data_IF_589105348009
#
_entry.id   IF_589105348009
#
_cell.length_a   1.000
_cell.length_b   1.000
_cell.length_c   1.000
_cell.angle_alpha   90.00
_cell.angle_beta   90.00
_cell.angle_gamma   90.00
#
_symmetry.space_group_name_H-M   'P 1'
#
loop_
_entity.id
_entity.type
_entity.pdbx_description
1 polymer ?
#
# COMPACT_ATOMS: atom_id res chain seq x y z
N UNK A 1 -26.19 7.36 -11.51
CA UNK A 1 -25.58 8.00 -10.60
C UNK A 1 -24.16 7.61 -10.62
N UNK A 2 -23.44 8.89 -10.19
CA UNK A 2 -21.69 8.39 -10.44
C UNK A 2 -21.29 7.51 -9.28
N UNK A 3 -20.81 6.77 -9.38
CA UNK A 3 -20.14 5.91 -7.86
C UNK A 3 -19.00 6.82 -7.15
N UNK A 4 -19.45 6.75 -5.98
CA UNK A 4 -18.67 7.73 -5.01
C UNK A 4 -17.18 7.94 -4.94
N UNK A 5 -17.05 8.53 -5.01
CA UNK A 5 -14.98 8.74 -5.82
C UNK A 5 -14.48 8.59 -4.13
N UNK A 6 -13.74 8.06 -4.39
CA UNK A 6 -12.65 7.18 -3.09
C UNK A 6 -11.63 8.44 -2.72
N UNK A 7 -10.87 8.18 -3.93
CA UNK A 7 -10.01 9.62 -4.00
C UNK A 7 -10.21 10.43 -5.22
N UNK A 8 -9.30 11.74 -5.26
CA UNK A 8 -9.59 13.19 -6.14
C UNK A 8 -8.48 12.06 -6.99
N UNK A 9 -8.37 12.48 -8.10
CA UNK A 9 -7.52 12.91 -9.19
C UNK A 9 -6.23 13.50 -8.61
N UNK A 10 -6.15 14.25 -7.97
CA UNK A 10 -4.96 15.01 -7.27
C UNK A 10 -4.58 14.05 -6.15
N UNK A 11 -5.18 13.54 -4.96
CA UNK A 11 -4.97 12.93 -4.09
C UNK A 11 -4.48 10.97 -4.78
N UNK A 12 -4.97 10.68 -5.57
CA UNK A 12 -4.46 9.30 -6.45
C UNK A 12 -2.74 9.75 -7.07
N UNK A 13 -3.11 11.14 -8.02
CA UNK A 13 -1.67 11.25 -8.06
C UNK A 13 -0.65 11.60 -7.35
N UNK A 14 -0.87 12.09 -5.87
CA UNK A 14 -0.09 12.29 -5.24
C UNK A 14 0.83 10.69 -4.47
N UNK A 15 -0.51 9.83 -4.19
CA UNK A 15 -0.32 8.65 -3.40
C UNK A 15 0.94 7.74 -4.98
N UNK A 16 0.45 7.78 -5.66
CA UNK A 16 0.84 6.89 -6.91
C UNK A 16 2.47 7.92 -7.30
N UNK A 17 2.70 8.81 -6.70
CA UNK A 17 3.92 9.09 -7.35
C UNK A 17 5.19 9.08 -6.20
N UNK A 18 4.46 8.98 -4.64
CA UNK A 18 4.69 8.40 -3.36
C UNK A 18 5.41 7.05 -3.41
N UNK A 19 6.95 7.24 -3.11
CA UNK A 19 7.93 5.81 -2.88
C UNK A 19 7.58 5.06 -2.16
N UNK A 20 7.40 5.48 -0.55
CA UNK A 20 6.83 5.09 0.51
C UNK A 20 5.55 5.80 0.90
N UNK A 21 5.08 4.40 1.86
CA UNK A 21 3.72 4.93 2.81
C UNK A 21 4.08 4.51 4.00
N UNK A 22 3.48 4.70 5.27
CA UNK A 22 3.09 4.26 6.51
C UNK A 22 2.10 3.27 6.35
N UNK A 23 2.09 2.35 7.06
CA UNK A 23 1.04 1.15 7.28
C UNK A 23 0.55 1.27 8.35
N UNK A 24 -0.42 1.14 9.15
CA UNK A 24 -0.60 0.74 10.23
C UNK A 24 -1.73 0.12 10.14
N UNK A 25 -1.25 -1.06 11.27
CA UNK A 25 -1.90 -2.09 11.35
C UNK A 25 -2.32 -2.45 12.95
N UNK A 26 -3.44 -2.84 13.31
CA UNK A 26 -3.72 -3.30 14.41
C UNK A 26 -3.53 -5.12 15.15
N UNK A 27 -2.50 -4.54 16.03
CA UNK A 27 -1.84 -6.02 17.17
C UNK A 27 -3.04 -6.84 17.80
N UNK A 28 -2.71 -7.60 17.88
CA UNK A 28 -3.62 -8.66 18.81
C UNK A 28 -3.73 -8.08 20.43
N UNK A 29 -3.45 -6.72 20.49
CA UNK A 29 -3.38 -6.53 22.07
C UNK A 29 -3.91 -5.24 21.93
N UNK A 30 -4.47 -5.08 21.06
CA UNK A 30 -5.13 -3.49 20.62
C UNK A 30 -4.47 -2.55 20.08
N UNK A 31 -3.16 -2.24 20.29
CA UNK A 31 -2.56 -1.56 20.19
C UNK A 31 -2.00 -1.34 18.19
N UNK A 32 -1.86 -0.15 17.63
CA UNK A 32 -1.42 0.08 16.41
C UNK A 32 0.03 -0.36 16.48
N UNK A 33 -0.03 -0.75 15.11
CA UNK A 33 1.47 -0.93 15.01
C UNK A 33 2.08 0.14 13.27
N UNK A 34 3.08 0.19 12.67
CA UNK A 34 3.17 0.81 12.10
C UNK A 34 4.11 0.67 11.59
N UNK A 35 4.98 0.64 9.88
CA UNK A 35 5.25 0.37 9.37
C UNK A 35 5.75 1.15 7.71
N UNK A 36 7.02 1.32 7.73
CA UNK A 36 7.19 1.86 5.99
C UNK A 36 7.19 0.82 5.08
N UNK A 37 6.20 1.41 3.84
CA UNK A 37 6.46 -0.12 2.63
C UNK A 37 6.73 0.64 1.39
N UNK A 38 6.64 -0.01 0.32
CA UNK A 38 6.87 0.32 -0.92
C UNK A 38 5.53 -0.12 -1.25
N UNK A 39 4.92 0.39 -2.23
CA UNK A 39 3.29 0.25 -2.31
C UNK A 39 3.08 0.24 -3.84
N UNK A 40 2.12 -0.35 -4.97
CA UNK A 40 2.12 0.40 -6.20
C UNK A 40 0.06 0.35 -6.02
N UNK A 41 -0.51 1.67 -6.62
CA UNK A 41 -1.96 2.12 -6.67
C UNK A 41 -2.30 1.58 -8.07
N UNK A 42 -3.53 0.75 -7.99
CA UNK A 42 -4.06 0.57 -9.18
C UNK A 42 -5.96 0.69 -8.82
N UNK A 43 -6.01 0.80 -10.06
CA UNK A 43 -7.73 1.28 -10.47
C UNK A 43 -8.04 2.31 -10.59
N UNK A 44 -9.53 2.99 -10.38
CA UNK A 44 -9.93 4.06 -11.00
C UNK A 44 -10.27 4.59 -9.90
N UNK A 45 -10.85 6.05 -9.68
CA UNK A 45 -11.32 6.89 -8.75
C UNK A 45 -12.36 6.33 -7.45
N UNK A 46 -13.41 5.29 -8.41
CA UNK A 46 -14.04 4.55 -7.50
C UNK A 46 -14.07 3.25 -6.57
N UNK A 47 -12.78 2.74 -7.37
CA UNK A 47 -12.10 1.59 -7.10
C UNK A 47 -10.58 1.22 -6.92
N UNK A 48 -9.91 1.78 -5.62
CA UNK A 48 -8.88 2.06 -5.77
C UNK A 48 -8.08 0.89 -5.02
N UNK A 49 -7.18 0.52 -5.17
CA UNK A 49 -6.49 -0.87 -4.46
C UNK A 49 -4.99 -0.74 -4.41
N UNK A 50 -4.25 -0.87 -2.92
CA UNK A 50 -2.83 -0.44 -2.88
C UNK A 50 -2.52 -2.08 -3.20
N UNK A 51 -1.11 -2.74 -2.98
CA UNK A 51 -0.39 -3.58 -3.43
C UNK A 51 1.00 -3.37 -2.57
N UNK A 52 1.32 -4.08 -1.43
CA UNK A 52 2.90 -3.89 -0.91
C UNK A 52 3.36 -5.31 -0.82
N UNK A 53 4.54 -5.55 -1.55
CA UNK A 53 4.78 -7.24 -1.62
C UNK A 53 5.68 -7.39 -0.20
N UNK A 54 5.87 -8.42 -0.16
CA UNK A 54 6.77 -8.90 1.01
C UNK A 54 8.11 -9.61 0.06
N UNK A 55 8.74 -8.63 0.53
CA UNK A 55 10.06 -8.56 -0.56
C UNK A 55 11.07 -9.18 0.42
N UNK A 56 12.21 -9.18 -0.51
CA UNK A 56 13.57 -10.01 0.37
C UNK A 56 14.75 -9.37 0.86
N UNK A 57 13.77 -7.81 1.29
CA UNK A 57 14.95 -6.99 2.13
C UNK A 57 15.28 -7.67 3.68
N UNK A 58 16.13 -7.77 3.90
CA UNK A 58 16.46 -8.23 5.83
C UNK A 58 15.54 -7.77 6.22
N UNK A 59 14.79 -9.39 7.09
CA UNK A 59 13.73 -9.14 7.91
C UNK A 59 13.89 -9.56 9.36
N UNK A 60 13.28 -9.37 10.69
CA UNK A 60 13.64 -10.20 11.43
C UNK A 60 13.23 -11.45 11.87
N UNK A 61 12.28 -12.43 10.42
CA UNK A 61 11.55 -13.73 10.24
C UNK A 61 12.33 -13.73 9.38
N UNK A 62 11.86 -15.19 8.96
CA UNK A 62 12.16 -16.05 7.97
C UNK A 62 11.22 -16.18 6.75
N UNK A 63 9.71 -16.78 7.99
CA UNK A 63 8.80 -16.43 7.09
C UNK A 63 7.95 -15.39 6.90
N UNK A 64 8.02 -14.62 5.67
CA UNK A 64 7.18 -13.52 5.51
C UNK A 64 5.64 -13.47 6.25
N UNK A 65 5.00 -14.88 6.56
CA UNK A 65 4.11 -15.10 7.13
C UNK A 65 4.03 -14.48 8.62
N UNK A 66 4.73 -14.53 9.27
CA UNK A 66 5.27 -14.47 10.53
C UNK A 66 5.96 -13.01 11.16
N UNK A 67 5.66 -11.78 9.65
CA UNK A 67 6.18 -10.77 9.87
C UNK A 67 4.93 -9.95 10.84
N UNK A 68 4.75 -9.04 11.92
CA UNK A 68 3.87 -8.56 12.48
C UNK A 68 2.72 -8.04 11.92
N UNK A 69 2.74 -7.01 10.47
CA UNK A 69 2.11 -6.72 9.37
C UNK A 69 1.38 -7.80 8.97
N UNK A 70 1.69 -9.08 8.42
CA UNK A 70 1.01 -10.11 8.28
C UNK A 70 0.23 -10.32 8.96
N UNK A 71 0.72 -10.79 10.30
CA UNK A 71 -0.41 -11.85 11.09
C UNK A 71 -1.26 -10.24 11.57
N UNK A 72 -1.15 -9.10 11.87
CA UNK A 72 -1.78 -8.28 12.34
C UNK A 72 -3.26 -8.38 11.38
N UNK A 73 -3.12 -7.71 9.62
CA UNK A 73 -4.05 -8.30 8.76
C UNK A 73 -4.99 -9.30 8.26
N UNK A 74 -4.10 -9.93 8.70
CA UNK A 74 -5.23 -11.59 8.98
C UNK A 74 -6.01 -11.73 9.71
N UNK A 75 -5.46 -11.27 11.27
CA UNK A 75 -6.11 -11.03 12.41
C UNK A 75 -7.43 -9.98 12.70
N UNK A 76 -6.89 -9.06 12.13
CA UNK A 76 -7.65 -7.94 11.49
C UNK A 76 -7.36 -6.57 10.19
N UNK A 77 -8.69 -7.09 9.63
CA UNK A 77 -7.77 -6.83 8.30
C UNK A 77 -8.32 -5.05 8.14
N UNK A 78 -8.53 -4.44 9.18
CA UNK A 78 -8.91 -2.68 8.77
C UNK A 78 -7.63 -2.01 9.16
N UNK A 79 -7.52 -1.34 8.29
CA UNK A 79 -6.01 -0.40 8.54
C UNK A 79 -6.07 1.00 7.67
N UNK A 80 -5.25 1.36 7.82
CA UNK A 80 -4.55 3.14 7.50
C UNK A 80 -3.21 3.16 6.78
N UNK A 81 -2.78 4.45 5.59
CA UNK A 81 -2.13 4.08 5.58
C UNK A 81 -1.92 5.68 5.51
N UNK A 82 -0.50 6.61 5.55
CA UNK A 82 -0.17 7.58 5.36
C UNK A 82 0.89 7.86 3.79
N UNK A 83 0.58 8.87 3.48
CA UNK A 83 1.13 9.51 2.40
C UNK A 83 1.62 10.55 2.82
N UNK A 84 3.05 10.93 3.01
CA UNK A 84 3.21 12.46 3.10
C UNK A 84 4.41 12.99 2.54
N UNK A 85 4.37 14.69 2.45
CA UNK A 85 5.64 15.33 1.66
C UNK A 85 5.70 16.48 2.70
N UNK A 86 7.34 16.02 3.29
CA UNK A 86 7.67 16.91 4.33
C UNK A 86 8.59 18.05 3.07
N UNK A 87 8.73 19.24 3.71
CA UNK A 87 9.46 20.51 3.58
C UNK A 87 9.49 21.55 4.36
N UNK A 88 10.56 22.89 4.57
CA UNK A 88 11.34 23.41 5.10
C UNK A 88 10.07 24.53 4.65
N UNK A 89 9.48 24.57 3.77
CA UNK A 89 8.78 25.55 3.52
C UNK A 89 7.31 24.69 3.51
N UNK A 90 6.33 25.48 4.05
CA UNK A 90 5.69 24.59 4.75
C UNK A 90 4.35 25.20 3.74
N UNK A 91 4.38 25.90 2.87
CA UNK A 91 3.07 25.35 1.94
C UNK A 91 3.01 24.77 0.61
N UNK A 92 4.65 23.86 0.91
CA UNK A 92 4.87 22.20 0.38
C UNK A 92 3.85 21.05 0.89
N UNK A 93 4.04 21.63 2.26
CA UNK A 93 3.31 20.30 2.94
C UNK A 93 2.13 19.70 2.60
N UNK A 94 2.20 18.39 2.32
CA UNK A 94 0.95 17.51 2.32
C UNK A 94 0.92 16.29 2.51
N UNK A 95 -0.02 16.05 2.90
CA UNK A 95 -0.71 14.61 3.41
C UNK A 95 -1.88 14.12 2.78
N UNK A 96 -1.85 12.41 2.41
CA UNK A 96 -2.92 11.78 1.91
C UNK A 96 -3.06 10.29 2.70
N UNK A 97 -4.04 10.66 4.21
CA UNK A 97 -4.54 9.63 4.66
C UNK A 97 -5.39 8.30 4.11
N UNK A 98 -5.48 7.08 3.93
CA UNK A 98 -6.19 6.03 2.85
C UNK A 98 -6.48 5.02 4.52
N UNK A 99 -7.92 5.27 4.22
CA UNK A 99 -8.52 3.84 5.35
C UNK A 99 -9.18 2.50 4.26
N UNK A 100 -9.04 1.22 4.50
CA UNK A 100 -9.27 0.00 3.71
C UNK A 100 -8.95 -1.01 4.49
N UNK A 101 -9.55 -1.94 3.61
CA UNK A 101 -9.48 -3.72 4.64
C UNK A 101 -8.42 -4.19 3.54
N UNK A 102 -7.58 -4.50 4.11
CA UNK A 102 -6.23 -5.46 3.80
C UNK A 102 -6.59 -6.93 3.69
N UNK A 103 -6.17 -7.87 2.38
CA UNK A 103 -6.14 -9.02 2.45
C UNK A 103 -4.72 -9.73 1.97
N UNK A 104 -4.25 -10.71 2.09
CA UNK A 104 -3.20 -11.53 1.85
C UNK A 104 -3.57 -12.04 0.53
N UNK A 105 -2.75 -11.90 -0.59
CA UNK A 105 -2.55 -13.00 -1.93
C UNK A 105 -1.69 -13.49 -1.97
N UNK A 106 -1.93 -15.01 -1.59
CA UNK A 106 -0.54 -16.03 -1.55
C UNK A 106 -0.76 -16.14 -3.37
N UNK A 107 0.73 -16.63 -3.24
CA UNK A 107 1.40 -17.17 -4.98
C UNK A 107 0.71 -18.10 -5.56
N UNK A 108 -0.08 -18.32 -6.39
CA UNK A 108 0.06 -19.81 -7.06
C UNK A 108 -1.69 -19.86 -7.02
N UNK A 109 -2.31 -18.89 -5.73
CA UNK A 109 -3.66 -19.21 -5.67
C UNK A 109 -4.78 -19.03 -6.83
N UNK A 110 -5.16 -20.00 -7.75
CA UNK A 110 -5.76 -19.50 -8.69
C UNK A 110 -7.10 -18.28 -8.73
N UNK A 111 -7.50 -18.10 -7.70
CA UNK A 111 -8.43 -17.17 -7.78
C UNK A 111 -7.88 -15.52 -7.74
N UNK A 112 -6.65 -15.54 -7.60
CA UNK A 112 -5.99 -14.41 -7.44
C UNK A 112 -4.24 -14.35 -8.10
N UNK A 113 -4.66 -15.35 -8.82
CA UNK A 113 -3.15 -15.23 -9.65
C UNK A 113 -3.22 -14.32 -11.18
N UNK A 114 -3.98 -14.17 -11.41
CA UNK A 114 -3.79 -12.81 -12.43
C UNK A 114 -3.74 -11.45 -11.65
N UNK A 115 -4.62 -11.37 -11.08
CA UNK A 115 -4.10 -10.15 -10.38
C UNK A 115 -2.37 -10.18 -8.95
N UNK A 116 -2.34 -11.13 -9.14
CA UNK A 116 -0.97 -11.42 -8.34
C UNK A 116 0.28 -10.42 -9.52
N UNK A 117 -0.14 -11.79 -10.57
CA UNK A 117 1.19 -10.88 -11.41
C UNK A 117 1.00 -9.91 -11.97
N UNK A 118 -0.02 -9.67 -12.03
CA UNK A 118 -0.23 -7.71 -12.69
C UNK A 118 0.28 -6.76 -11.60
N UNK A 119 0.02 -7.15 -10.14
CA UNK A 119 0.54 -6.29 -8.64
C UNK A 119 2.00 -6.50 -9.02
N UNK A 120 2.71 -7.71 -9.58
CA UNK A 120 4.07 -7.94 -9.52
C UNK A 120 4.67 -7.27 -10.65
N UNK A 121 3.92 -7.08 -11.80
CA UNK A 121 4.42 -6.48 -12.69
C UNK A 121 4.80 -4.91 -12.73
N UNK A 122 3.78 -4.33 -12.19
CA UNK A 122 3.65 -2.87 -11.34
C UNK A 122 4.77 -2.48 -10.46
N UNK A 123 4.65 -3.31 -9.75
CA UNK A 123 6.09 -2.94 -8.68
C UNK A 123 7.11 -3.42 -8.98
N UNK A 124 7.50 -4.12 -10.01
CA UNK A 124 8.60 -4.01 -10.95
C UNK A 124 8.87 -2.60 -11.94
N UNK A 125 7.85 -2.23 -12.53
CA UNK A 125 8.02 -0.92 -12.79
C UNK A 125 8.29 0.32 -12.25
N UNK A 126 8.00 0.30 -11.02
CA UNK A 126 8.07 1.10 -9.95
C UNK A 126 9.30 1.58 -9.34
N UNK A 127 9.58 -0.03 -9.20
CA UNK A 127 10.92 -0.26 -7.88
C UNK A 127 12.18 -0.99 -8.82
N UNK A 128 12.99 -0.40 -9.87
CA UNK A 128 14.15 -1.23 -10.69
C UNK A 128 14.59 -1.82 -9.73
N UNK A 129 15.02 -1.83 -8.18
CA UNK A 129 15.34 -3.17 -7.51
C UNK A 129 14.70 -4.45 -7.16
N UNK A 130 13.19 -3.88 -7.77
CA UNK A 130 12.61 -5.64 -7.57
C UNK A 130 12.76 -5.96 -8.85
N UNK A 131 13.90 -5.94 -9.93
CA UNK A 131 14.44 -6.98 -10.95
C UNK A 131 14.81 -8.05 -9.96
N UNK A 132 15.54 -7.98 -8.93
CA UNK A 132 16.27 -9.46 -8.49
C UNK A 132 15.63 -9.92 -7.38
N UNK A 133 14.41 -9.31 -7.36
CA UNK A 133 13.35 -9.89 -6.06
C UNK A 133 12.55 -11.12 -6.89
N UNK A 134 12.49 -12.32 -6.31
CA UNK A 134 11.55 -13.10 -6.60
C UNK A 134 9.65 -12.71 -6.12
N UNK A 135 9.36 -11.44 -6.42
CA UNK A 135 8.00 -11.45 -5.57
C UNK A 135 6.87 -12.14 -6.22
N UNK A 136 7.11 -13.10 -7.48
CA UNK A 136 6.23 -13.51 -7.80
C UNK A 136 6.29 -15.10 -6.71
N UNK A 137 7.17 -15.34 -6.13
CA UNK A 137 7.31 -16.47 -5.30
C UNK A 137 6.34 -15.88 -3.63
N UNK A 138 6.16 -14.82 -3.61
CA UNK A 138 5.80 -14.65 -2.11
C UNK A 138 4.56 -13.88 -2.11
N UNK A 139 3.97 -13.38 -0.60
CA UNK A 139 2.43 -13.48 -0.67
C UNK A 139 2.63 -11.48 -1.39
N UNK A 140 1.64 -11.18 -1.36
CA UNK A 140 1.23 -9.87 -1.53
C UNK A 140 0.46 -9.13 -0.71
N UNK A 141 0.10 -8.00 -0.11
CA UNK A 141 -0.74 -7.53 0.75
C UNK A 141 -1.10 -6.66 -0.01
N UNK A 142 -2.81 -6.78 -0.19
CA UNK A 142 -4.08 -5.72 -1.07
C UNK A 142 -4.67 -5.62 -0.32
N UNK A 143 -4.45 -3.95 -0.59
CA UNK A 143 -5.80 -3.42 0.22
C UNK A 143 -6.62 -2.60 -0.43
N UNK A 144 -8.21 -2.70 -0.56
CA UNK A 144 -8.98 -2.02 -0.98
C UNK A 144 -9.60 -0.96 -0.10
N UNK A 145 -9.01 0.69 -0.94
CA UNK A 145 -9.20 1.34 0.12
C UNK A 145 -11.03 2.19 -0.21
N UNK A 146 -11.10 2.25 1.21
CA UNK A 146 -12.52 3.09 1.14
C UNK A 146 -12.71 4.01 1.64
N UNK A 147 -11.99 5.32 2.05
CA UNK A 147 -11.95 6.41 2.61
C UNK A 147 -10.88 6.92 2.32
N UNK A 148 -10.51 8.20 1.46
CA UNK A 148 -9.66 9.03 1.87
C UNK A 148 -9.76 10.30 2.65
N UNK A 149 -8.92 11.03 3.46
CA UNK A 149 -8.59 12.39 3.70
C UNK A 149 -7.30 12.93 3.53
N UNK A 150 -7.34 14.04 2.76
CA UNK A 150 -6.50 14.84 2.65
C UNK A 150 -6.02 16.46 3.28
N UNK A 151 -4.92 16.76 3.18
CA UNK A 151 -4.53 17.90 4.06
C UNK A 151 -3.12 18.97 2.93
N UNK A 152 -3.46 20.26 2.62
CA UNK A 152 -1.75 21.18 2.12
C UNK A 152 -2.04 20.95 0.53
N UNK A 153 -0.55 20.65 0.39
CA UNK A 153 -0.25 20.90 -0.77
C UNK A 153 0.13 19.51 -1.67
N UNK A 154 -0.70 19.13 -2.56
CA UNK A 154 -0.57 17.29 -3.10
C UNK A 154 -0.11 17.26 -4.71
N UNK A 155 0.58 18.90 -5.08
CA UNK A 155 0.69 18.47 -6.57
C UNK A 155 2.00 17.85 -6.26
N UNK A 156 2.27 16.82 -7.04
CA UNK A 156 3.82 16.17 -7.02
C UNK A 156 5.17 16.88 -7.23
N UNK A 157 6.07 16.45 -6.50
CA UNK A 157 7.00 16.96 -6.46
C UNK A 157 7.79 17.45 -8.12
N UNK A 158 7.95 18.26 -9.11
CA UNK A 158 8.83 18.66 -9.89
C UNK A 158 9.89 17.59 -10.15
#
# INVERSE_FOLDING_TARGET
MAADRVLTPMELGFVAAARTAILATMGADGRPKVVPICFVVAGTDAAVRIYSPLDEKPKSVADPHDLQRVRNVVANPEVSLLVDHWSEDWSELGWVRLEGRAQLMEPGEASTAPEHRTAVAALRAKYPQYAAHRLEDGPIIRIAIERSRSWGNLEPAA
#
